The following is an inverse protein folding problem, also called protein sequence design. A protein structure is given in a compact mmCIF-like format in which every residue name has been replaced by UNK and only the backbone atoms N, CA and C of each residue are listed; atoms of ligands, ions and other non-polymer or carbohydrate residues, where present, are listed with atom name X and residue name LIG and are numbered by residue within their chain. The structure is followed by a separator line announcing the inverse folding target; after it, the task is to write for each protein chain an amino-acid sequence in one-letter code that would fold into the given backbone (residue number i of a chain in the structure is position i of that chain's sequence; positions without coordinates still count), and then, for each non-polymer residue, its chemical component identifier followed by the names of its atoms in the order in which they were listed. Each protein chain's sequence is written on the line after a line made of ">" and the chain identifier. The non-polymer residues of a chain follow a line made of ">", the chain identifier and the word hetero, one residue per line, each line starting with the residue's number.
data_IF_759342160368
#
_entry.id   IF_759342160368
#
_cell.length_a   1.000
_cell.length_b   1.000
_cell.length_c   1.000
_cell.angle_alpha   90.00
_cell.angle_beta   90.00
_cell.angle_gamma   90.00
#
_symmetry.space_group_name_H-M   'P 1'
#
loop_
_entity.id
_entity.type
_entity.pdbx_description
1 polymer ?
#
# COMPACT_ATOMS: atom_id res chain seq x y z
N UNK A 1 38.28 18.65 -46.56
CA UNK A 1 36.80 19.43 -46.28
C UNK A 1 35.51 19.13 -46.70
N UNK A 2 35.54 18.41 -47.79
CA UNK A 2 34.34 17.64 -48.49
C UNK A 2 34.20 16.13 -47.89
N UNK A 3 34.74 15.43 -47.48
CA UNK A 3 34.76 14.09 -46.94
C UNK A 3 34.08 14.25 -45.40
N UNK A 4 34.70 15.59 -44.56
CA UNK A 4 34.46 16.03 -43.36
C UNK A 4 32.69 16.18 -43.12
N UNK A 5 32.33 16.60 -44.16
CA UNK A 5 30.64 17.52 -44.41
C UNK A 5 30.26 15.96 -44.85
N UNK A 6 30.40 14.83 -45.10
CA UNK A 6 29.94 13.75 -45.56
C UNK A 6 29.53 12.97 -44.88
N UNK A 7 30.50 12.75 -43.68
CA UNK A 7 30.61 12.16 -42.48
C UNK A 7 29.81 12.50 -41.44
N UNK A 8 29.40 14.09 -41.19
CA UNK A 8 28.57 14.76 -40.53
C UNK A 8 27.16 14.67 -40.47
N UNK A 9 26.96 15.13 -41.97
CA UNK A 9 25.53 13.99 -42.99
C UNK A 9 25.31 13.06 -42.45
N UNK A 10 25.78 12.20 -42.67
CA UNK A 10 25.89 10.83 -42.24
C UNK A 10 25.58 10.39 -40.79
N UNK A 11 26.11 11.21 -40.22
CA UNK A 11 26.22 11.09 -38.78
C UNK A 11 24.52 11.64 -37.81
N UNK A 12 24.12 12.68 -38.71
CA UNK A 12 22.98 13.49 -38.27
C UNK A 12 21.58 12.28 -39.01
N UNK A 13 22.36 11.69 -40.30
CA UNK A 13 20.80 10.78 -40.58
C UNK A 13 20.49 9.33 -40.12
N UNK A 14 21.38 9.08 -39.23
CA UNK A 14 21.71 7.83 -38.30
C UNK A 14 20.59 8.31 -36.79
N UNK A 15 20.81 9.52 -36.51
CA UNK A 15 19.67 9.61 -35.59
C UNK A 15 18.62 9.83 -35.79
N UNK A 16 18.28 10.27 -36.92
CA UNK A 16 16.77 10.58 -37.10
C UNK A 16 16.11 8.51 -37.33
N UNK A 17 16.75 7.47 -37.75
CA UNK A 17 16.07 6.23 -37.41
C UNK A 17 15.77 5.59 -36.02
N UNK A 18 16.68 6.33 -34.79
CA UNK A 18 15.98 5.95 -33.88
C UNK A 18 14.58 6.28 -33.03
N UNK A 19 14.31 7.22 -33.34
CA UNK A 19 12.93 7.67 -33.14
C UNK A 19 11.87 6.70 -33.13
N UNK A 20 11.23 5.74 -32.09
CA UNK A 20 10.20 5.07 -31.96
C UNK A 20 8.68 5.85 -32.25
N UNK A 21 7.81 5.31 -33.39
CA UNK A 21 6.81 5.49 -33.98
C UNK A 21 5.95 6.45 -32.70
N UNK A 22 5.30 7.77 -33.18
CA UNK A 22 4.55 8.87 -31.94
C UNK A 22 3.75 7.96 -31.24
N UNK A 23 2.99 6.93 -32.50
CA UNK A 23 2.28 5.70 -31.42
C UNK A 23 2.49 5.27 -30.43
N UNK A 24 3.53 4.93 -30.17
CA UNK A 24 4.59 3.91 -29.36
C UNK A 24 5.28 4.80 -28.27
N UNK A 25 5.18 6.23 -28.16
CA UNK A 25 5.56 7.06 -27.10
C UNK A 25 4.75 7.28 -26.29
N UNK A 26 4.50 6.44 -25.31
CA UNK A 26 3.39 6.71 -24.14
C UNK A 26 2.87 7.51 -23.70
N UNK A 27 4.56 8.66 -23.82
CA UNK A 27 4.75 9.74 -22.58
C UNK A 27 4.12 10.99 -23.22
N UNK A 28 3.71 11.17 -24.86
CA UNK A 28 2.98 12.33 -25.86
C UNK A 28 1.33 11.62 -25.84
N UNK A 29 1.35 10.61 -24.96
CA UNK A 29 -0.43 10.69 -25.24
C UNK A 29 -0.91 10.83 -24.03
N UNK A 30 -2.67 11.38 -23.98
CA UNK A 30 -3.42 11.74 -23.22
C UNK A 30 -3.81 10.25 -22.65
N UNK A 31 -4.30 10.48 -21.44
CA UNK A 31 -5.05 9.36 -20.85
C UNK A 31 -5.96 8.69 -21.62
N UNK A 32 -6.54 9.15 -22.50
CA UNK A 32 -7.44 8.74 -22.84
C UNK A 32 -9.31 9.26 -22.42
N UNK A 33 -10.43 8.28 -22.82
CA UNK A 33 -11.46 8.11 -21.68
C UNK A 33 -11.14 7.01 -21.16
N UNK A 34 -11.85 7.49 -19.86
CA UNK A 34 -12.16 6.68 -18.68
C UNK A 34 -12.67 5.07 -19.26
N UNK A 35 -12.16 3.99 -18.78
CA UNK A 35 -13.00 2.94 -19.60
C UNK A 35 -12.47 2.03 -18.15
N UNK A 36 -13.41 0.77 -17.92
CA UNK A 36 -13.50 -0.37 -17.36
C UNK A 36 -12.55 -1.36 -17.73
N UNK A 37 -11.94 -2.24 -16.72
CA UNK A 37 -11.87 -3.41 -17.70
C UNK A 37 -11.40 -4.64 -16.55
N UNK A 38 -12.29 -5.49 -16.75
CA UNK A 38 -12.56 -7.33 -15.99
C UNK A 38 -11.70 -8.32 -15.85
N UNK A 39 -10.57 -8.75 -15.28
CA UNK A 39 -9.69 -9.42 -15.08
C UNK A 39 -10.15 -10.64 -14.50
N UNK A 40 -10.44 -12.04 -14.70
CA UNK A 40 -10.59 -12.99 -14.32
C UNK A 40 -9.20 -13.59 -13.53
N UNK A 41 -9.22 -13.23 -12.30
CA UNK A 41 -7.71 -14.53 -11.58
C UNK A 41 -7.90 -15.95 -10.93
N UNK A 42 -6.63 -16.58 -11.31
CA UNK A 42 -6.39 -17.43 -10.20
C UNK A 42 -6.41 -17.20 -9.24
N UNK A 43 -6.51 -18.02 -7.95
CA UNK A 43 -6.88 -18.06 -6.51
C UNK A 43 -5.30 -17.71 -5.76
N UNK A 44 -5.13 -16.58 -5.40
CA UNK A 44 -4.28 -16.55 -4.53
C UNK A 44 -4.54 -15.83 -2.75
N UNK A 45 -3.52 -15.55 -2.06
CA UNK A 45 -3.83 -15.56 -0.40
C UNK A 45 -2.65 -14.42 0.07
N UNK A 46 -1.65 -14.21 -0.83
CA UNK A 46 -0.58 -12.76 -0.77
C UNK A 46 -0.86 -12.03 -1.84
N UNK A 47 -0.60 -10.74 -2.12
CA UNK A 47 -0.88 -9.58 -2.67
C UNK A 47 0.39 -8.54 -1.86
N UNK A 48 0.94 -8.51 -3.40
CA UNK A 48 1.45 -7.76 -3.38
C UNK A 48 1.61 -5.89 -4.11
N UNK A 49 1.55 -5.11 -3.85
CA UNK A 49 0.95 -3.99 -4.87
C UNK A 49 2.15 -2.56 -4.64
N UNK A 50 2.43 -2.48 -5.97
CA UNK A 50 3.05 -1.52 -6.13
C UNK A 50 2.73 0.03 -6.31
N UNK A 51 3.57 0.67 -6.85
CA UNK A 51 3.49 2.63 -6.57
C UNK A 51 2.29 2.37 -7.93
N UNK A 52 1.87 3.71 -7.52
CA UNK A 52 0.95 4.57 -8.66
C UNK A 52 -0.63 4.13 -8.79
N UNK A 53 -0.84 3.33 -7.58
CA UNK A 53 -2.18 2.95 -8.30
C UNK A 53 -3.34 3.16 -7.01
N UNK A 54 -4.68 3.58 -7.10
CA UNK A 54 -5.47 4.31 -5.60
C UNK A 54 -6.30 2.63 -5.92
N UNK A 55 -5.67 1.48 -4.76
CA UNK A 55 -6.37 0.57 -4.39
C UNK A 55 -7.59 0.54 -3.75
N UNK A 56 -8.66 -0.67 -3.78
CA UNK A 56 -9.60 -0.77 -3.41
C UNK A 56 -9.94 -2.40 -3.21
N UNK A 57 -9.69 -2.63 -1.76
CA UNK A 57 -9.93 -4.42 -1.60
C UNK A 57 -11.56 -4.78 -1.22
N UNK A 58 -11.95 -5.98 -1.83
CA UNK A 58 -13.30 -6.16 -1.74
C UNK A 58 -13.00 -7.94 -1.99
N UNK A 59 -13.56 -7.88 -0.50
CA UNK A 59 -13.86 -9.70 -0.26
C UNK A 59 -14.92 -9.95 -1.01
N UNK A 60 -14.98 -11.10 -1.91
CA UNK A 60 -15.63 -11.40 -2.31
C UNK A 60 -15.82 -13.31 -2.77
N UNK A 61 -17.00 -13.89 -3.31
CA UNK A 61 -17.05 -15.27 -3.63
C UNK A 61 -15.78 -15.63 -4.97
N UNK A 62 -15.88 -14.74 -6.10
CA UNK A 62 -15.33 -14.64 -7.00
C UNK A 62 -13.77 -13.89 -7.38
N UNK A 63 -12.22 -14.06 -7.72
CA UNK A 63 -11.56 -13.06 -7.58
C UNK A 63 -11.26 -12.85 -9.28
N UNK A 64 -10.73 -11.49 -9.04
CA UNK A 64 -10.54 -10.65 -10.77
C UNK A 64 -10.29 -9.12 -10.31
N UNK A 65 -9.36 -8.63 -11.01
CA UNK A 65 -9.47 -7.38 -11.15
C UNK A 65 -10.59 -6.46 -11.84
N UNK A 66 -10.92 -5.37 -11.20
CA UNK A 66 -11.45 -4.03 -11.90
C UNK A 66 -10.59 -2.99 -12.03
N UNK A 67 -10.22 -2.91 -13.27
CA UNK A 67 -9.07 -1.62 -13.21
C UNK A 67 -9.84 -0.17 -14.48
N UNK A 68 -10.08 0.31 -13.50
CA UNK A 68 -10.40 1.79 -13.86
C UNK A 68 -9.79 2.84 -14.32
N UNK A 69 -9.40 3.25 -15.55
CA UNK A 69 -8.31 4.04 -16.03
C UNK A 69 -8.60 4.49 -17.38
N UNK A 70 -7.44 5.60 -17.90
CA UNK A 70 -7.75 6.00 -19.00
C UNK A 70 -7.49 4.75 -20.03
N UNK A 71 -8.13 4.80 -21.05
CA UNK A 71 -7.94 3.79 -22.32
C UNK A 71 -6.06 3.63 -22.78
N UNK A 72 -5.60 4.89 -22.67
CA UNK A 72 -4.20 4.64 -23.01
C UNK A 72 -3.43 4.59 -21.46
N UNK A 73 -3.95 4.52 -20.77
CA UNK A 73 -3.00 3.91 -19.42
C UNK A 73 -3.25 2.65 -19.13
N UNK A 74 -4.32 1.68 -19.26
CA UNK A 74 -4.47 0.33 -18.79
C UNK A 74 -3.57 -0.24 -19.46
N UNK A 75 -3.01 -0.56 -20.60
CA UNK A 75 -2.22 -1.43 -20.81
C UNK A 75 -0.66 -1.52 -20.54
N UNK A 76 -0.55 -0.30 -19.08
CA UNK A 76 0.70 0.16 -18.27
C UNK A 76 0.39 -0.87 -17.07
N UNK A 77 -0.77 -1.01 -16.69
CA UNK A 77 -0.64 -1.99 -15.49
C UNK A 77 -0.59 -3.55 -15.88
N UNK A 78 0.18 -3.71 -15.23
CA UNK A 78 0.66 -5.16 -15.29
C UNK A 78 0.51 -5.68 -14.03
N UNK A 79 0.39 -7.29 -13.99
CA UNK A 79 0.03 -8.31 -13.16
C UNK A 79 0.50 -9.59 -12.93
N UNK A 80 0.85 -10.34 -11.88
CA UNK A 80 1.46 -11.81 -12.00
C UNK A 80 0.74 -12.40 -10.84
N UNK A 81 0.41 -13.91 -11.50
CA UNK A 81 0.20 -15.21 -10.27
C UNK A 81 1.51 -15.85 -10.16
N UNK A 82 1.71 -16.15 -8.99
CA UNK A 82 2.89 -16.98 -8.96
C UNK A 82 2.96 -17.32 -7.81
N UNK A 83 2.88 -18.94 -7.47
CA UNK A 83 2.84 -19.15 -6.30
C UNK A 83 1.58 -18.78 -4.98
N UNK A 84 0.07 -18.62 -5.49
CA UNK A 84 -0.79 -18.11 -4.57
C UNK A 84 0.20 -16.93 -4.50
N UNK A 85 0.64 -15.99 -5.10
CA UNK A 85 1.16 -14.68 -5.13
C UNK A 85 0.46 -13.74 -6.55
N UNK A 86 -0.43 -12.90 -5.95
CA UNK A 86 -0.87 -11.88 -6.63
C UNK A 86 0.23 -10.35 -6.66
N UNK A 87 0.82 -10.22 -7.64
CA UNK A 87 1.59 -9.15 -7.76
C UNK A 87 0.92 -7.94 -8.98
N UNK A 88 1.21 -7.05 -8.67
CA UNK A 88 0.62 -5.75 -9.46
C UNK A 88 1.18 -4.54 -9.54
N UNK A 89 2.25 -4.15 -10.71
CA UNK A 89 2.30 -2.53 -10.77
C UNK A 89 2.31 -1.95 -11.89
N UNK A 90 2.14 -0.34 -11.55
CA UNK A 90 2.32 0.23 -12.89
C UNK A 90 3.21 0.83 -13.52
N UNK A 91 3.62 0.51 -14.77
CA UNK A 91 4.67 0.72 -15.38
C UNK A 91 4.86 1.83 -16.50
N UNK A 92 4.21 2.62 -16.00
CA UNK A 92 3.72 3.92 -16.80
C UNK A 92 4.63 5.43 -16.34
N UNK A 93 5.92 5.32 -17.03
CA UNK A 93 6.72 6.57 -16.62
C UNK A 93 6.47 7.83 -16.54
N UNK A 94 5.61 7.97 -17.48
CA UNK A 94 5.46 9.33 -17.78
C UNK A 94 4.30 10.24 -17.34
N UNK A 95 4.00 9.83 -16.17
CA UNK A 95 2.34 10.11 -15.38
C UNK A 95 2.92 12.19 -15.08
N UNK A 96 4.10 12.44 -14.89
CA UNK A 96 4.58 13.82 -14.68
C UNK A 96 4.14 14.50 -16.11
N UNK A 97 4.09 14.45 -17.11
CA UNK A 97 4.01 14.87 -18.58
C UNK A 97 2.38 15.36 -18.88
N UNK A 98 1.80 14.42 -18.00
CA UNK A 98 0.39 14.36 -18.44
C UNK A 98 -0.29 14.80 -17.71
N UNK A 99 -0.60 16.37 -17.88
CA UNK A 99 -1.74 17.31 -17.63
C UNK A 99 -2.61 17.27 -16.53
N UNK A 100 -3.29 15.97 -17.10
CA UNK A 100 -4.12 15.49 -15.91
C UNK A 100 -3.86 13.80 -15.76
N UNK A 101 -2.80 13.36 -14.84
CA UNK A 101 -2.76 11.92 -14.30
C UNK A 101 -4.08 11.57 -14.16
N UNK A 102 -4.45 10.72 -15.17
CA UNK A 102 -6.03 9.98 -14.62
C UNK A 102 -5.68 8.91 -13.80
N UNK A 103 -6.57 9.26 -12.20
CA UNK A 103 -5.88 8.20 -11.31
C UNK A 103 -6.17 6.60 -12.06
N UNK A 104 -5.34 5.82 -11.36
CA UNK A 104 -5.48 4.70 -12.09
C UNK A 104 -6.18 3.61 -10.72
N UNK A 105 -7.39 3.68 -11.06
CA UNK A 105 -7.67 2.54 -9.35
C UNK A 105 -8.26 1.34 -9.99
N UNK A 106 -8.18 0.32 -9.15
CA UNK A 106 -7.72 -0.73 -9.31
C UNK A 106 -8.48 -1.16 -8.03
N UNK A 107 -9.52 -2.06 -8.24
CA UNK A 107 -10.56 -2.86 -7.43
C UNK A 107 -10.20 -4.37 -7.48
N UNK A 108 -9.87 -4.98 -6.70
CA UNK A 108 -9.35 -6.35 -6.50
C UNK A 108 -9.96 -7.18 -5.65
N UNK A 109 -10.73 -8.16 -6.37
CA UNK A 109 -12.24 -8.76 -5.64
C UNK A 109 -11.23 -10.61 -5.38
N UNK A 110 -11.14 -10.74 -3.91
CA UNK A 110 -10.60 -11.84 -3.44
C UNK A 110 -11.54 -12.87 -2.70
N UNK A 111 -11.10 -14.29 -2.41
CA UNK A 111 -11.52 -15.09 -1.80
C UNK A 111 -11.46 -14.82 -0.05
N UNK A 112 -9.87 -14.48 0.06
CA UNK A 112 -8.87 -14.91 1.28
C UNK A 112 -7.94 -14.42 0.71
N UNK A 113 -7.28 -13.59 2.12
CA UNK A 113 -5.79 -12.72 1.77
C UNK A 113 -5.34 -13.13 3.63
N UNK A 114 -4.08 -13.58 3.23
CA UNK A 114 -3.50 -14.15 4.44
C UNK A 114 -2.22 -12.89 4.60
N UNK A 115 -1.57 -11.87 3.70
CA UNK A 115 -0.77 -11.19 3.30
C UNK A 115 -0.97 -10.42 2.36
N UNK A 116 -0.81 -9.18 3.04
CA UNK A 116 -1.02 -7.74 2.13
C UNK A 116 0.32 -6.78 1.66
N UNK A 117 1.24 -6.86 1.11
CA UNK A 117 2.69 -5.82 0.99
C UNK A 117 2.13 -4.77 0.13
N UNK A 118 2.71 -3.65 0.38
CA UNK A 118 2.24 -2.65 -0.08
C UNK A 118 3.71 -1.10 -0.27
N UNK A 119 4.11 -1.03 -1.41
CA UNK A 119 5.08 -0.20 -2.00
C UNK A 119 4.54 0.71 -2.28
N UNK A 120 3.38 1.83 -2.71
CA UNK A 120 2.77 2.22 -2.62
C UNK A 120 2.66 4.03 -2.48
N UNK A 121 2.29 4.76 -2.75
CA UNK A 121 2.23 6.18 -2.69
C UNK A 121 0.87 6.79 -2.43
N UNK A 122 -0.11 6.22 -2.33
CA UNK A 122 -1.58 6.11 -2.62
C UNK A 122 -2.46 5.75 -1.53
N UNK A 123 -3.38 5.86 -1.73
CA UNK A 123 -4.42 5.46 -0.22
C UNK A 123 -4.61 3.86 -1.23
N UNK A 124 -5.05 2.94 0.07
CA UNK A 124 -5.02 1.61 0.13
C UNK A 124 -6.24 1.70 1.15
N UNK A 125 -7.27 1.28 0.65
CA UNK A 125 -8.58 0.94 1.48
C UNK A 125 -9.86 -0.55 0.99
N UNK A 126 -10.15 -0.77 2.42
CA UNK A 126 -10.90 -1.83 2.36
C UNK A 126 -12.94 -1.29 1.79
N UNK A 127 -13.36 -1.95 0.51
CA UNK A 127 -14.54 -1.70 1.06
C UNK A 127 -15.66 -1.82 2.05
N UNK A 128 -15.52 -2.55 2.62
CA UNK A 128 -16.34 -3.79 3.73
C UNK A 128 -15.24 -4.28 4.60
N UNK A 129 -15.33 -5.03 6.06
CA UNK A 129 -14.58 -5.89 6.66
C UNK A 129 -14.22 -7.01 6.01
N UNK A 130 -12.84 -7.16 6.04
CA UNK A 130 -12.04 -8.11 5.23
C UNK A 130 -11.82 -9.31 6.96
N UNK A 131 -12.45 -10.33 6.27
CA UNK A 131 -12.41 -11.56 7.35
C UNK A 131 -11.39 -12.63 7.00
N UNK A 132 -10.92 -13.04 8.37
CA UNK A 132 -9.36 -13.62 8.06
C UNK A 132 -9.06 -14.44 9.27
N UNK A 133 -8.70 -15.30 9.25
CA UNK A 133 -8.04 -16.02 10.47
C UNK A 133 -6.62 -15.41 10.85
N UNK A 134 -5.76 -15.20 10.23
CA UNK A 134 -4.31 -14.52 10.41
C UNK A 134 -4.16 -13.17 9.11
N UNK A 135 -3.57 -11.71 9.30
CA UNK A 135 -3.44 -11.18 8.13
C UNK A 135 -2.33 -10.42 8.58
N UNK A 136 -2.02 -10.55 8.35
CA UNK A 136 -0.03 -10.24 8.37
C UNK A 136 -0.23 -8.98 6.76
N UNK A 137 0.44 -7.50 7.36
CA UNK A 137 0.33 -6.19 6.57
C UNK A 137 1.62 -5.90 6.65
N UNK A 138 2.38 -5.54 5.40
CA UNK A 138 3.91 -4.91 5.63
C UNK A 138 3.38 -3.43 4.25
N UNK A 139 3.73 -2.57 4.82
CA UNK A 139 3.93 -1.04 4.29
C UNK A 139 5.18 -0.99 4.04
N UNK A 140 5.82 -0.87 3.34
CA UNK A 140 7.17 -1.19 3.07
C UNK A 140 7.75 -0.12 1.69
N UNK A 141 8.76 1.25 2.48
CA UNK A 141 9.76 2.27 1.59
C UNK A 141 8.05 3.11 0.62
N UNK A 142 6.94 3.20 1.01
CA UNK A 142 6.41 3.92 0.53
C UNK A 142 5.61 4.85 1.57
N UNK A 143 4.63 5.89 1.12
CA UNK A 143 4.53 7.02 1.50
C UNK A 143 2.83 7.14 1.61
N UNK A 144 2.11 5.66 0.84
CA UNK A 144 0.99 5.24 1.20
C UNK A 144 0.30 5.56 2.29
N UNK A 145 -1.39 5.81 2.58
CA UNK A 145 -1.85 5.47 3.68
C UNK A 145 -2.50 4.23 3.45
N UNK A 146 -2.83 3.49 4.23
CA UNK A 146 -3.97 2.54 4.55
C UNK A 146 -4.85 2.96 5.66
N UNK A 147 -6.01 2.47 4.78
CA UNK A 147 -7.53 2.17 5.90
C UNK A 147 -8.22 1.29 5.67
N UNK A 148 -7.56 0.16 6.25
CA UNK A 148 -8.83 -1.15 6.31
C UNK A 148 -9.74 -1.21 7.77
N UNK A 149 -10.68 -2.17 7.14
CA UNK A 149 -11.72 -2.81 8.06
C UNK A 149 -11.52 -4.31 8.24
N UNK A 150 -10.84 -4.96 9.57
CA UNK A 150 -10.73 -6.17 9.25
C UNK A 150 -11.31 -6.83 10.72
N UNK A 151 -11.52 -8.38 10.52
CA UNK A 151 -12.23 -9.43 11.52
C UNK A 151 -11.41 -10.37 11.42
N UNK A 152 -10.30 -10.01 12.65
CA UNK A 152 -9.64 -11.85 12.09
C UNK A 152 -9.28 -12.19 13.69
N UNK A 153 -8.56 -13.55 14.21
CA UNK A 153 -8.10 -14.02 15.09
C UNK A 153 -6.62 -13.28 15.59
N UNK A 154 -5.54 -12.77 14.60
CA UNK A 154 -4.67 -12.34 14.56
C UNK A 154 -4.25 -11.38 13.54
N UNK A 155 -3.76 -9.97 13.80
CA UNK A 155 -3.63 -9.10 12.82
C UNK A 155 -1.88 -8.55 12.95
N UNK A 156 -1.11 -8.74 12.53
CA UNK A 156 0.47 -8.46 12.16
C UNK A 156 0.28 -6.99 11.05
N UNK A 157 0.78 -5.90 11.67
CA UNK A 157 0.89 -4.57 11.20
C UNK A 157 2.48 -4.18 11.22
N UNK A 158 3.55 -4.31 9.86
CA UNK A 158 4.88 -3.87 10.00
C UNK A 158 4.83 -2.87 9.39
N UNK A 159 5.54 -1.64 9.67
CA UNK A 159 5.91 -0.59 8.79
C UNK A 159 7.78 -0.34 8.89
N UNK A 160 8.71 -1.29 8.31
CA UNK A 160 9.69 -1.07 8.69
C UNK A 160 10.42 0.25 8.48
N UNK A 161 9.82 0.60 7.14
CA UNK A 161 10.68 2.16 6.55
C UNK A 161 9.32 2.94 6.03
N UNK A 162 9.74 4.10 5.84
CA UNK A 162 8.34 5.04 5.19
C UNK A 162 7.61 5.94 5.86
N UNK A 163 6.79 6.53 5.37
CA UNK A 163 5.57 7.66 5.93
C UNK A 163 4.36 7.31 6.02
N UNK A 164 3.99 5.95 6.28
CA UNK A 164 2.63 5.76 5.87
C UNK A 164 1.71 5.77 6.85
N UNK A 165 0.66 6.38 7.21
CA UNK A 165 -0.34 6.55 8.12
C UNK A 165 -1.10 5.62 7.53
N UNK A 166 -1.44 4.74 8.98
CA UNK A 166 -2.08 3.63 9.23
C UNK A 166 -2.89 3.24 9.97
N UNK A 167 -4.25 3.65 9.05
CA UNK A 167 -5.91 3.55 10.25
C UNK A 167 -6.19 2.32 9.79
N UNK A 168 -6.49 1.37 11.05
CA UNK A 168 -7.18 -0.20 10.94
C UNK A 168 -8.29 0.29 12.17
N UNK A 169 -9.40 -0.73 11.56
CA UNK A 169 -10.64 -0.73 12.61
C UNK A 169 -11.29 -2.30 12.41
N UNK A 170 -12.36 -2.58 13.14
CA UNK A 170 -12.82 -4.06 13.21
C UNK A 170 -12.47 -4.41 14.30
N UNK A 171 -12.13 -6.06 14.64
CA UNK A 171 -12.05 -6.83 15.81
C UNK A 171 -11.18 -7.76 16.04
N UNK A 172 -10.06 -8.12 16.79
CA UNK A 172 -9.45 -9.39 16.83
C UNK A 172 -9.22 -10.06 17.97
N UNK A 173 -8.33 -11.12 18.14
CA UNK A 173 -7.98 -11.88 19.13
C UNK A 173 -6.77 -10.66 19.92
N UNK A 174 -6.14 -10.65 18.64
CA UNK A 174 -4.30 -10.22 19.00
C UNK A 174 -4.53 -9.48 18.20
N UNK A 175 -3.33 -7.95 17.79
CA UNK A 175 -2.56 -7.41 17.19
C UNK A 175 -1.59 -6.61 17.60
N UNK A 176 -0.65 -7.10 16.33
CA UNK A 176 0.77 -6.40 16.14
C UNK A 176 0.85 -5.71 15.43
N UNK A 177 1.60 -4.48 15.63
CA UNK A 177 2.05 -3.11 15.46
C UNK A 177 3.77 -2.84 15.60
N UNK A 178 4.16 -3.26 14.55
CA UNK A 178 5.60 -2.62 14.47
C UNK A 178 5.79 -1.53 13.14
N UNK A 179 6.19 0.03 14.00
CA UNK A 179 6.52 1.27 13.14
C UNK A 179 8.01 1.33 13.38
N UNK A 180 8.52 1.32 13.20
CA UNK A 180 9.97 1.50 12.37
C UNK A 180 10.49 2.79 11.51
N UNK A 181 9.09 3.20 11.16
CA UNK A 181 9.43 4.70 10.31
C UNK A 181 8.86 5.80 10.69
N UNK A 182 8.48 6.82 9.48
CA UNK A 182 8.00 8.14 9.90
C UNK A 182 6.45 8.30 10.47
N UNK A 183 5.69 7.27 10.12
CA UNK A 183 4.53 6.98 9.80
C UNK A 183 4.09 6.74 11.35
N UNK A 184 2.61 7.22 11.51
CA UNK A 184 1.79 6.89 12.34
C UNK A 184 0.82 5.59 11.99
N UNK A 185 -0.02 4.99 13.81
CA UNK A 185 -0.91 4.41 13.11
C UNK A 185 -2.48 4.85 14.02
N UNK A 186 -3.47 4.59 13.37
CA UNK A 186 -4.78 5.03 14.22
C UNK A 186 -5.67 3.44 14.47
N UNK A 187 -5.53 2.60 15.56
CA UNK A 187 -6.13 1.86 15.74
C UNK A 187 -7.17 2.31 17.28
N UNK A 188 -7.92 3.02 17.16
CA UNK A 188 -9.03 3.69 18.13
C UNK A 188 -9.75 3.01 17.68
N UNK A 189 -10.53 2.43 16.00
CA UNK A 189 -11.62 1.52 16.14
C UNK A 189 -11.43 0.27 15.88
N UNK A 190 -10.41 -0.11 16.55
CA UNK A 190 -10.21 -1.85 16.28
C UNK A 190 -10.14 -2.17 18.18
N UNK A 191 -11.10 -2.93 17.82
CA UNK A 191 -12.00 -3.97 19.18
C UNK A 191 -10.92 -5.20 19.32
N UNK A 192 -9.66 -5.13 20.53
CA UNK A 192 -9.06 -6.14 20.54
C UNK A 192 -9.59 -7.28 21.72
N UNK A 193 -9.92 -8.37 21.53
CA UNK A 193 -9.97 -9.09 22.63
C UNK A 193 -9.66 -9.70 23.78
N UNK A 194 -7.93 -9.90 22.97
CA UNK A 194 -6.92 -10.66 23.96
C UNK A 194 -5.62 -9.57 24.44
N UNK A 195 -4.71 -9.29 23.40
CA UNK A 195 -3.74 -8.08 23.68
C UNK A 195 -3.49 -7.28 22.59
N UNK A 196 -2.59 -6.37 23.14
CA UNK A 196 -1.99 -5.88 21.89
C UNK A 196 -0.41 -5.74 21.98
N UNK A 197 0.22 -5.97 21.03
CA UNK A 197 1.68 -5.76 21.26
C UNK A 197 2.34 -4.41 19.86
N UNK A 198 2.90 -3.89 20.91
CA UNK A 198 3.44 -2.76 19.83
C UNK A 198 4.81 -2.46 20.34
N UNK A 199 6.03 -2.04 19.25
CA UNK A 199 7.22 -1.65 19.11
C UNK A 199 7.07 -0.65 18.00
N UNK A 200 7.53 0.50 18.82
CA UNK A 200 7.13 2.24 18.31
C UNK A 200 8.67 2.90 18.28
N UNK A 201 9.56 2.97 17.02
CA UNK A 201 10.44 3.64 16.62
C UNK A 201 10.04 4.80 15.48
N UNK A 202 8.58 5.60 15.88
CA UNK A 202 8.78 6.55 15.35
C UNK A 202 8.37 7.95 15.96
N UNK A 203 8.42 8.93 15.19
CA UNK A 203 8.62 10.46 15.97
C UNK A 203 7.13 11.12 16.23
N UNK A 204 6.31 10.37 15.54
CA UNK A 204 4.60 11.07 15.51
C UNK A 204 3.84 10.76 16.92
N UNK A 205 2.53 11.18 16.76
CA UNK A 205 1.96 10.44 17.57
C UNK A 205 0.48 9.25 17.01
N UNK A 206 0.95 7.87 17.65
CA UNK A 206 -0.31 7.13 17.35
C UNK A 206 -1.33 6.76 18.48
N UNK A 207 -2.33 6.08 17.79
CA UNK A 207 -3.42 6.11 18.48
C UNK A 207 -3.81 4.48 18.48
N UNK A 208 -4.31 4.04 19.67
CA UNK A 208 -4.97 2.59 20.02
C UNK A 208 -6.04 2.71 21.09
N UNK A 209 -6.96 1.59 21.13
CA UNK A 209 -8.33 1.39 22.29
C UNK A 209 -7.14 0.08 22.91
N UNK A 210 -7.46 0.06 23.75
CA UNK A 210 -6.52 -0.52 24.78
C UNK A 210 -7.76 -0.89 25.96
N UNK A 211 -8.86 -1.93 25.87
CA UNK A 211 -9.69 -1.70 27.39
C UNK A 211 -9.55 -3.43 27.43
N UNK A 212 -9.61 -3.98 28.84
CA UNK A 212 -9.48 -5.04 29.62
C UNK A 212 -8.80 -6.04 28.94
N UNK A 213 -7.68 -5.56 28.43
CA UNK A 213 -6.73 -6.66 27.62
C UNK A 213 -5.73 -6.38 28.26
N UNK A 214 -4.10 -7.31 27.82
CA UNK A 214 -2.79 -7.18 27.64
C UNK A 214 -2.49 -6.14 27.06
N UNK A 215 -1.51 -4.84 27.49
CA UNK A 215 -0.83 -3.88 26.66
C UNK A 215 0.62 -4.12 26.57
N UNK A 216 1.31 -4.44 25.76
CA UNK A 216 2.33 -4.57 25.63
C UNK A 216 2.88 -3.32 25.01
N UNK A 217 3.76 -2.42 24.88
CA UNK A 217 4.48 -0.91 24.08
C UNK A 217 5.93 -0.96 24.59
N UNK A 218 6.92 -1.21 23.51
CA UNK A 218 8.30 -0.77 23.55
C UNK A 218 8.24 0.04 22.56
N UNK A 219 8.94 1.69 23.31
CA UNK A 219 9.27 2.80 22.80
C UNK A 219 10.39 3.68 22.54
N UNK A 220 11.17 3.16 21.37
CA UNK A 220 12.80 3.74 20.96
C UNK A 220 12.64 5.13 20.27
N UNK A 221 11.81 5.67 20.29
CA UNK A 221 12.23 7.26 19.66
C UNK A 221 11.14 8.09 20.15
N UNK A 222 11.23 9.09 19.71
CA UNK A 222 10.38 10.45 20.50
C UNK A 222 9.20 10.69 20.27
N UNK A 223 8.25 9.89 19.23
CA UNK A 223 6.97 9.18 19.13
C UNK A 223 6.21 9.25 20.38
N UNK A 224 4.99 9.32 21.02
CA UNK A 224 3.80 8.93 21.50
C UNK A 224 3.22 8.00 21.62
N UNK A 225 2.65 7.35 22.03
CA UNK A 225 1.27 6.18 21.29
C UNK A 225 0.43 6.92 23.15
N UNK A 226 -1.00 7.36 22.28
CA UNK A 226 -1.93 8.00 22.83
C UNK A 226 -2.89 6.36 22.81
N UNK A 227 -3.78 5.97 24.13
CA UNK A 227 -4.43 4.83 24.42
C UNK A 227 -5.11 5.10 24.93
N UNK A 228 -6.70 4.76 24.56
CA UNK A 228 -8.10 4.82 25.20
C UNK A 228 -8.24 3.52 26.10
N UNK A 229 -9.17 4.50 27.26
CA UNK A 229 -10.22 2.69 27.84
C UNK A 229 -8.89 2.24 29.09
N UNK A 230 -9.24 1.07 29.87
CA UNK A 230 -8.01 0.71 30.67
C UNK A 230 -8.11 -0.56 30.57
N UNK A 231 -6.49 -0.90 30.42
CA UNK A 231 -5.89 -2.33 30.37
C UNK A 231 -6.16 -3.16 31.35
N UNK A 232 -6.40 -4.14 31.30
CA UNK A 232 -6.29 -5.24 32.46
C UNK A 232 -4.23 -5.25 32.87
N UNK A 233 -3.64 -5.02 31.88
CA UNK A 233 -2.01 -4.56 32.27
C UNK A 233 -1.30 -4.09 31.63
N UNK A 234 -0.18 -3.38 31.61
CA UNK A 234 0.22 -2.65 30.93
C UNK A 234 1.72 -2.90 31.20
N UNK A 235 2.80 -3.55 30.21
CA UNK A 235 3.81 -3.63 30.07
C UNK A 235 4.69 -2.73 29.46
N UNK A 236 4.98 -1.98 30.17
CA UNK A 236 6.28 -0.66 28.90
C UNK A 236 7.27 -0.25 28.92
N UNK A 237 7.98 -0.67 27.61
CA UNK A 237 9.48 -0.45 28.10
C UNK A 237 9.86 0.94 26.94
N UNK A 238 10.90 1.81 27.55
CA UNK A 238 11.24 3.05 26.56
C UNK A 238 12.77 3.06 26.63
N UNK A 239 13.48 2.77 25.48
CA UNK A 239 14.69 3.50 25.02
C UNK A 239 15.03 4.83 24.83
N UNK A 240 13.74 5.60 23.98
CA UNK A 240 13.51 6.63 23.58
C UNK A 240 12.75 7.88 24.61
N UNK A 241 12.62 8.90 24.31
CA UNK A 241 12.02 10.04 24.94
C UNK A 241 10.18 10.28 24.99
N UNK A 242 9.95 9.24 23.65
CA UNK A 242 8.73 9.08 23.38
C UNK A 242 7.82 8.55 24.81
N UNK A 243 6.52 8.51 24.86
CA UNK A 243 5.70 7.66 25.94
C UNK A 243 4.24 6.81 25.41
N UNK A 244 3.58 6.47 27.11
CA UNK A 244 2.39 5.42 26.22
C UNK A 244 1.87 6.59 27.74
N UNK A 245 1.01 6.65 26.82
CA UNK A 245 -0.39 8.06 27.42
C UNK A 245 -1.37 7.76 27.65
N UNK A 246 -2.28 7.90 28.72
CA UNK A 246 -3.84 7.23 28.41
C UNK A 246 -4.66 8.62 28.16
N UNK A 247 -5.13 8.34 27.69
CA UNK A 247 -6.38 9.52 27.63
C UNK A 247 -7.94 9.28 27.43
#
# INVERSE_FOLDING_TARGET
>A
MKLLKIGFLFLLFLQIMSCKKPENRSCWKGTGKVVTKNIPLASFQTLELHQRLNIVLVQDSLEFLEIEAGENLQNFIDWSIVNGKLEIWNQNKCAYLRYKTGDVKVTIHFKSLAKLIYWGSELLVSSDTIQADYLYIMMNDGAGDLDLRVHANTINVLNPHGFSNISIGGTCGFLRLDMDGYGTFDARQMLVSDSISVMYASNGISYLRANQLKLKAELSSSGDIWYYGIPAAIHKIRYGSGDLIQK
#
